data_IF_383301062878
#
_entry.id   IF_383301062878
#
_cell.length_a   1.000
_cell.length_b   1.000
_cell.length_c   1.000
_cell.angle_alpha   90.00
_cell.angle_beta   90.00
_cell.angle_gamma   90.00
#
_symmetry.space_group_name_H-M   'P 1'
#
loop_
_entity.id
_entity.type
_entity.pdbx_description
1 polymer ?
#
# COMPACT_ATOMS: atom_id res chain seq x y z
N UNK A 1 4.60 4.57 -12.32
CA UNK A 1 5.77 4.93 -12.41
C UNK A 1 6.59 5.53 -10.80
N UNK A 2 6.81 4.52 -9.80
CA UNK A 2 7.25 4.71 -8.94
C UNK A 2 7.36 3.33 -7.87
N UNK A 3 8.75 3.03 -7.66
CA UNK A 3 9.43 1.98 -6.73
C UNK A 3 9.31 2.87 -5.07
N UNK A 4 9.34 1.05 -4.22
CA UNK A 4 9.13 1.79 -3.19
C UNK A 4 10.37 0.48 -2.41
N UNK A 5 10.96 0.72 -1.22
CA UNK A 5 11.23 0.10 -0.05
C UNK A 5 11.17 -0.02 1.07
N UNK A 6 11.06 -0.69 2.26
CA UNK A 6 11.17 -0.96 3.88
C UNK A 6 12.08 -0.52 4.28
N UNK A 7 11.76 0.43 5.04
CA UNK A 7 12.92 0.85 6.24
C UNK A 7 12.31 0.37 7.78
N UNK A 8 13.57 0.37 8.35
CA UNK A 8 13.31 0.59 9.82
C UNK A 8 14.00 1.55 10.60
N UNK A 9 13.42 1.95 11.87
CA UNK A 9 14.24 2.44 12.82
C UNK A 9 14.08 2.00 14.41
N UNK A 10 14.58 1.14 14.90
CA UNK A 10 14.65 1.25 16.00
C UNK A 10 14.35 2.52 17.36
N UNK A 11 13.38 2.16 17.90
CA UNK A 11 12.64 3.68 18.73
C UNK A 11 13.20 3.18 20.15
N UNK A 12 13.45 4.02 20.98
CA UNK A 12 14.53 3.99 22.44
C UNK A 12 13.37 3.18 23.45
N UNK A 13 12.52 2.72 23.55
CA UNK A 13 11.69 1.23 23.61
C UNK A 13 12.01 0.51 22.86
N UNK A 14 13.38 0.00 22.47
CA UNK A 14 13.55 -0.84 21.51
C UNK A 14 12.39 -1.62 20.88
N UNK A 15 11.25 -0.62 20.28
CA UNK A 15 10.54 -1.15 18.82
C UNK A 15 10.87 -0.95 17.88
N UNK A 16 10.90 -1.81 16.55
CA UNK A 16 10.95 -1.50 15.12
C UNK A 16 9.73 -0.57 14.81
N UNK A 17 9.89 0.68 14.62
CA UNK A 17 9.19 1.46 13.99
C UNK A 17 9.71 0.98 12.02
N UNK A 18 8.90 0.18 11.50
CA UNK A 18 8.92 0.18 9.64
C UNK A 18 7.82 1.31 9.56
N UNK A 19 8.79 1.84 8.28
CA UNK A 19 8.31 2.75 7.43
C UNK A 19 8.30 2.06 5.77
N UNK A 20 7.76 2.91 5.24
CA UNK A 20 7.70 2.67 3.59
C UNK A 20 8.39 3.73 2.79
N UNK A 21 9.24 3.66 1.84
CA UNK A 21 10.32 4.74 1.53
C UNK A 21 9.60 4.80 -0.10
N UNK A 22 8.81 5.72 -0.64
CA UNK A 22 9.05 6.19 -2.03
C UNK A 22 9.85 6.64 -2.77
N UNK A 23 10.32 6.16 -4.04
CA UNK A 23 11.46 6.80 -4.78
C UNK A 23 10.31 6.71 -6.40
N UNK A 24 10.77 7.82 -7.28
CA UNK A 24 10.78 7.53 -8.83
C UNK A 24 10.50 9.66 -9.41
N UNK A 25 10.37 9.85 -10.52
CA UNK A 25 10.54 10.88 -11.33
C UNK A 25 9.38 11.60 -10.40
N UNK A 26 9.74 12.78 -10.38
CA UNK A 26 8.85 14.76 -9.80
C UNK A 26 8.45 14.27 -8.75
N UNK A 27 7.11 14.75 -8.75
CA UNK A 27 6.09 14.63 -7.28
C UNK A 27 5.40 13.32 -7.21
N UNK A 28 5.69 12.21 -7.98
CA UNK A 28 5.15 11.05 -7.81
C UNK A 28 4.92 10.14 -6.69
N UNK A 29 6.74 9.96 -6.07
CA UNK A 29 6.76 9.41 -5.00
C UNK A 29 5.95 10.10 -3.51
N UNK A 30 5.85 11.41 -3.42
CA UNK A 30 4.92 11.94 -2.76
C UNK A 30 3.54 11.50 -2.87
N UNK A 31 3.25 12.06 -4.20
CA UNK A 31 1.98 11.40 -4.45
C UNK A 31 1.66 10.26 -3.87
N UNK A 32 2.87 8.41 -4.07
CA UNK A 32 2.17 7.64 -3.74
C UNK A 32 2.16 7.03 -1.96
N UNK A 33 3.19 8.12 -1.97
CA UNK A 33 3.01 8.27 0.21
C UNK A 33 1.82 8.43 0.90
N UNK A 34 1.48 9.51 -0.26
CA UNK A 34 -0.13 10.37 0.45
C UNK A 34 -1.45 8.77 0.03
N UNK A 35 -1.35 8.48 -0.89
CA UNK A 35 -2.05 7.48 -1.87
C UNK A 35 -2.14 6.36 -0.52
N UNK A 36 -0.95 5.65 -0.51
CA UNK A 36 -0.80 4.59 0.44
C UNK A 36 -1.23 4.98 1.90
N UNK A 37 -0.59 5.85 2.44
CA UNK A 37 -1.32 6.68 3.75
C UNK A 37 -2.90 6.88 3.93
N UNK A 38 -3.49 7.14 3.27
CA UNK A 38 -5.08 6.63 3.02
C UNK A 38 -5.67 5.74 2.46
N UNK A 39 -5.33 5.21 1.52
CA UNK A 39 -5.76 3.61 1.39
C UNK A 39 -5.34 2.68 2.14
N UNK A 40 -4.26 2.49 3.01
CA UNK A 40 -3.98 1.66 4.03
C UNK A 40 -4.41 1.78 5.38
N UNK A 41 -5.38 3.28 5.48
CA UNK A 41 -6.05 3.29 6.68
C UNK A 41 -7.09 2.54 6.20
N UNK A 42 -8.03 3.44 5.32
CA UNK A 42 -9.27 2.60 5.03
C UNK A 42 -9.42 1.49 4.41
N UNK A 43 -8.16 0.59 4.14
CA UNK A 43 -8.04 -0.89 3.98
C UNK A 43 -7.85 -1.65 5.57
N UNK A 44 -7.62 -1.09 6.36
CA UNK A 44 -7.38 -1.37 7.18
C UNK A 44 -8.71 -1.48 8.49
N UNK A 45 -9.69 -0.25 8.01
CA UNK A 45 -10.26 -0.14 9.07
C UNK A 45 -11.83 -1.16 8.47
N UNK A 46 -11.91 -1.24 6.62
CA UNK A 46 -12.37 -2.10 6.05
C UNK A 46 -12.37 -3.86 6.52
N UNK A 47 -10.95 -4.00 6.70
CA UNK A 47 -11.02 -5.36 7.15
C UNK A 47 -11.18 -5.74 8.55
N UNK A 48 -11.23 -4.76 9.19
CA UNK A 48 -11.49 -4.86 11.31
C UNK A 48 -13.47 -5.06 10.63
N UNK A 49 -14.03 -4.02 10.22
CA UNK A 49 -15.28 -3.99 9.98
C UNK A 49 -15.90 -5.21 9.61
N UNK A 50 -15.18 -5.75 8.45
CA UNK A 50 -15.57 -7.35 7.82
C UNK A 50 -15.51 -8.05 8.51
N UNK A 51 -14.07 -8.42 9.35
CA UNK A 51 -14.22 -9.31 10.48
C UNK A 51 -14.91 -9.48 11.50
N UNK A 52 -15.05 -8.27 12.16
CA UNK A 52 -16.01 -8.20 13.18
C UNK A 52 -17.34 -8.55 12.77
N UNK A 53 -17.93 -8.39 12.18
CA UNK A 53 -19.50 -8.92 11.33
C UNK A 53 -19.45 -10.26 10.87
N UNK A 54 -18.36 -10.86 10.09
CA UNK A 54 -18.42 -11.81 9.32
C UNK A 54 -17.51 -13.24 10.25
N UNK A 55 -16.52 -12.78 10.77
CA UNK A 55 -15.70 -13.69 11.37
C UNK A 55 -15.83 -13.59 13.18
N UNK A 56 -16.82 -13.20 13.97
CA UNK A 56 -16.30 -12.77 15.51
C UNK A 56 -16.60 -14.58 15.89
N UNK A 57 -17.67 -14.83 15.50
CA UNK A 57 -16.85 -16.60 16.16
C UNK A 57 -15.76 -17.50 15.37
N UNK A 58 -15.26 -16.89 14.58
CA UNK A 58 -14.75 -17.78 13.54
C UNK A 58 -13.19 -18.38 14.73
N UNK A 59 -12.25 -19.39 14.71
CA UNK A 59 -10.74 -19.46 15.27
C UNK A 59 -9.77 -18.22 14.73
N UNK A 60 -8.90 -17.58 15.67
CA UNK A 60 -7.75 -17.21 15.32
C UNK A 60 -7.56 -17.22 13.48
N UNK A 61 -7.08 -18.35 13.34
CA UNK A 61 -6.25 -18.63 12.16
C UNK A 61 -7.52 -18.24 11.53
N UNK A 62 -8.78 -18.93 10.97
CA UNK A 62 -9.60 -18.56 9.85
C UNK A 62 -10.25 -16.89 9.42
N UNK A 63 -10.07 -16.22 10.85
CA UNK A 63 -10.33 -14.93 10.95
C UNK A 63 -8.96 -14.11 9.97
N UNK A 64 -8.17 -14.61 10.19
CA UNK A 64 -6.87 -14.22 9.84
C UNK A 64 -6.90 -14.09 8.44
N UNK A 65 -6.70 -15.46 7.74
CA UNK A 65 -7.16 -15.78 6.53
C UNK A 65 -8.20 -15.25 5.59
N UNK A 66 -9.32 -15.30 6.10
CA UNK A 66 -10.43 -14.68 5.58
C UNK A 66 -9.99 -13.13 5.45
N UNK A 67 -9.73 -12.47 6.35
CA UNK A 67 -9.28 -10.61 6.52
C UNK A 67 -7.92 -10.51 5.57
N UNK A 68 -7.21 -11.57 5.40
CA UNK A 68 -6.24 -11.49 4.16
C UNK A 68 -6.82 -11.75 2.63
N UNK A 69 -7.93 -12.57 2.80
CA UNK A 69 -7.94 -12.54 1.26
C UNK A 69 -9.45 -11.53 0.91
N UNK A 70 -10.14 -10.87 2.21
CA UNK A 70 -10.66 -9.62 1.95
C UNK A 70 -9.65 -8.81 1.58
N UNK A 71 -8.38 -8.04 1.96
CA UNK A 71 -7.74 -7.82 1.36
C UNK A 71 -7.32 -7.72 0.10
N UNK A 72 -7.02 -8.48 -0.37
CA UNK A 72 -6.62 -8.95 -1.51
C UNK A 72 -7.66 -8.50 -2.72
N UNK A 73 -8.71 -8.81 -2.08
CA UNK A 73 -10.06 -8.29 -3.03
C UNK A 73 -10.20 -6.86 -2.88
N UNK A 74 -10.08 -6.16 -1.78
CA UNK A 74 -9.92 -4.40 -1.70
C UNK A 74 -8.97 -3.64 -1.95
N UNK A 75 -7.65 -3.99 -2.23
CA UNK A 75 -7.05 -4.05 -3.13
C UNK A 75 -7.10 -3.93 -4.78
N UNK A 76 -7.69 -5.10 -5.32
CA UNK A 76 -7.93 -5.27 -6.43
C UNK A 76 -9.06 -4.44 -6.96
N UNK A 77 -10.03 -4.09 -5.77
CA UNK A 77 -11.12 -3.16 -6.54
C UNK A 77 -10.83 -1.62 -6.67
N UNK A 78 -9.45 -1.15 -5.17
CA UNK A 78 -9.09 0.05 -5.28
C UNK A 78 -8.21 0.16 -6.36
N UNK A 79 -7.48 -0.69 -6.81
CA UNK A 79 -6.72 -0.52 -7.87
C UNK A 79 -7.28 0.09 -9.66
N UNK A 80 -9.15 -0.17 -9.28
CA UNK A 80 -9.61 0.69 -10.08
C UNK A 80 -9.86 2.23 -10.05
N UNK A 81 -9.43 2.96 -9.03
CA UNK A 81 -9.35 3.74 -8.64
C UNK A 81 -8.21 5.28 -8.59
N UNK A 82 -7.31 4.07 -8.87
CA UNK A 82 -5.52 4.56 -9.10
C UNK A 82 -5.61 4.74 -10.64
N UNK A 83 -5.04 5.82 -11.06
CA UNK A 83 -4.44 6.36 -12.45
C UNK A 83 -3.23 5.42 -12.75
N UNK A 84 -3.11 4.58 -13.58
CA UNK A 84 -1.84 4.48 -13.80
C UNK A 84 -0.36 5.71 -14.83
N UNK A 85 0.57 5.63 -13.76
CA UNK A 85 1.23 6.52 -14.63
C UNK A 85 1.99 6.06 -15.74
N UNK A 86 2.42 6.79 -16.66
CA UNK A 86 3.21 5.89 -17.58
C UNK A 86 4.63 6.36 -17.25
N UNK A 87 5.70 5.32 -17.97
CA UNK A 87 6.68 5.54 -17.57
C UNK A 87 7.89 5.22 -18.42
N UNK A 88 8.46 6.64 -18.78
CA UNK A 88 9.37 6.52 -19.89
C UNK A 88 10.71 5.84 -19.70
N UNK A 89 11.31 5.10 -20.33
CA UNK A 89 12.18 4.08 -20.59
C UNK A 89 13.51 4.62 -19.91
N UNK A 90 13.74 6.09 -20.24
CA UNK A 90 15.13 7.41 -19.42
C UNK A 90 14.29 6.73 -18.09
N UNK A 91 12.90 7.28 -17.30
CA UNK A 91 12.44 7.50 -15.63
C UNK A 91 13.34 5.99 -15.35
N UNK A 92 12.66 4.71 -15.92
CA UNK A 92 12.47 3.51 -15.60
C UNK A 92 14.52 2.89 -15.57
N UNK A 93 15.24 3.10 -16.66
CA UNK A 93 16.44 3.33 -16.08
C UNK A 93 17.17 4.22 -15.17
N UNK A 94 16.56 5.26 -14.48
CA UNK A 94 16.93 6.00 -13.86
C UNK A 94 16.54 5.31 -11.86
N UNK A 95 15.51 5.18 -12.29
CA UNK A 95 14.92 4.38 -11.19
C UNK A 95 15.69 2.66 -10.97
N UNK A 96 16.54 1.96 -12.27
CA UNK A 96 17.18 1.40 -11.72
C UNK A 96 18.20 1.04 -11.38
N UNK A 97 18.92 2.50 -11.49
CA UNK A 97 19.99 2.97 -11.16
C UNK A 97 19.93 3.25 -9.48
N UNK A 98 19.30 3.51 -9.33
CA UNK A 98 18.65 3.66 -7.76
C UNK A 98 18.72 2.58 -6.73
N UNK A 99 18.05 2.13 -7.36
CA UNK A 99 17.42 0.64 -6.99
C UNK A 99 18.86 -0.29 -6.69
N UNK A 100 19.74 -0.31 -7.43
CA UNK A 100 21.33 -0.85 -7.63
C UNK A 100 21.92 0.00 -6.31
N UNK A 101 21.73 0.93 -6.38
CA UNK A 101 22.97 1.93 -5.32
C UNK A 101 21.87 1.58 -3.84
N UNK A 102 20.86 1.31 -3.90
CA UNK A 102 20.14 0.58 -2.25
C UNK A 102 20.80 -0.67 -2.05
N UNK A 103 20.97 -1.42 -2.98
CA UNK A 103 21.55 -2.72 -2.62
C UNK A 103 22.61 -2.48 -2.25
N UNK A 104 23.60 -1.87 -2.72
CA UNK A 104 25.38 -1.97 -2.68
C UNK A 104 25.15 -0.75 -1.15
N UNK A 105 24.74 0.29 -1.32
CA UNK A 105 24.98 0.90 0.06
C UNK A 105 23.86 1.04 1.58
N UNK A 106 22.59 0.48 1.02
CA UNK A 106 21.50 0.37 2.19
C UNK A 106 21.49 -1.31 2.24
N UNK A 107 21.82 -1.98 1.74
CA UNK A 107 21.60 -3.44 1.68
C UNK A 107 20.21 -4.00 1.94
N UNK A 108 19.33 -3.12 0.89
CA UNK A 108 18.27 -3.23 0.90
C UNK A 108 17.84 -4.95 -0.19
N UNK A 109 17.10 -5.66 0.22
CA UNK A 109 17.02 -6.75 -0.23
C UNK A 109 15.54 -7.29 -1.19
N UNK A 110 15.17 -8.14 -2.29
CA UNK A 110 14.13 -8.65 -2.42
C UNK A 110 13.05 -9.39 -1.54
N UNK A 111 12.32 -8.35 -0.70
CA UNK A 111 11.24 -8.87 0.11
C UNK A 111 10.11 -10.18 -0.33
N UNK A 112 10.21 -11.18 -0.08
CA UNK A 112 9.23 -11.95 -0.04
C UNK A 112 7.66 -11.30 0.97
N UNK A 113 6.76 -11.28 -0.05
CA UNK A 113 5.31 -10.78 -0.20
C UNK A 113 4.64 -12.28 0.25
N UNK A 114 3.75 -12.27 1.53
CA UNK A 114 2.94 -13.10 2.13
C UNK A 114 1.62 -13.11 1.38
N UNK A 115 1.08 -13.75 0.37
CA UNK A 115 0.38 -14.60 0.10
C UNK A 115 -0.72 -14.66 0.87
N UNK A 116 -2.33 -14.46 0.76
CA UNK A 116 -3.47 -14.47 1.40
C UNK A 116 -3.61 -16.07 1.36
N UNK A 117 -3.64 -17.03 2.42
CA UNK A 117 -3.52 -18.36 2.54
C UNK A 117 -5.22 -18.91 1.86
N UNK A 118 -5.22 -19.80 0.93
CA UNK A 118 -6.61 -20.21 1.11
C UNK A 118 -7.21 -20.32 2.07
N UNK A 119 -8.94 -20.43 2.60
CA UNK A 119 -9.82 -20.64 3.47
C UNK A 119 -11.18 -20.71 2.76
N UNK A 120 -12.03 -21.94 3.98
CA UNK A 120 -13.31 -21.77 3.68
C UNK A 120 -14.13 -20.56 3.38
N UNK A 121 -14.77 -20.15 2.28
CA UNK A 121 -15.66 -18.62 2.41
C UNK A 121 -14.52 -17.65 1.69
N UNK A 122 -12.97 -17.79 1.01
CA UNK A 122 -11.98 -17.48 0.56
C UNK A 122 -12.84 -16.35 -0.49
N UNK A 123 -13.78 -17.11 -1.80
CA UNK A 123 -14.30 -16.33 -2.65
C UNK A 123 -15.06 -15.25 -2.09
N UNK A 124 -16.09 -15.50 -1.24
CA UNK A 124 -16.87 -15.01 -0.17
C UNK A 124 -16.55 -13.54 0.06
N UNK A 125 -15.14 -13.39 0.51
CA UNK A 125 -14.13 -12.82 1.19
C UNK A 125 -13.51 -11.74 0.39
N UNK A 126 -12.91 -12.18 -1.00
CA UNK A 126 -12.31 -11.78 -1.94
C UNK A 126 -13.84 -10.40 -2.68
N UNK A 127 -14.39 -11.18 -2.81
CA UNK A 127 -15.91 -10.76 -3.28
C UNK A 127 -16.29 -9.45 -2.84
N UNK A 128 -16.37 -9.37 -1.92
CA UNK A 128 -16.73 -8.37 -0.55
C UNK A 128 -15.74 -7.42 -0.22
N UNK A 129 -14.57 -8.41 -0.28
CA UNK A 129 -13.43 -6.95 -0.67
C UNK A 129 -13.33 -6.16 -1.99
N UNK A 130 -13.49 -6.70 -2.57
CA UNK A 130 -13.16 -6.17 -3.88
C UNK A 130 -14.76 -4.50 -4.39
N UNK A 131 -15.94 -5.66 -4.00
CA UNK A 131 -17.11 -4.47 -4.17
C UNK A 131 -16.52 -3.15 -2.60
N UNK A 132 -16.23 -3.19 -1.63
CA UNK A 132 -15.91 -2.24 -0.30
C UNK A 132 -14.83 -1.67 -1.07
N UNK A 133 -13.41 -2.17 -1.72
CA UNK A 133 -12.47 -1.44 -2.24
C UNK A 133 -12.47 -0.20 -3.59
N UNK A 134 -13.83 -0.99 -4.38
CA UNK A 134 -14.25 0.22 -5.30
C UNK A 134 -14.80 1.07 -4.52
N UNK A 135 -15.30 1.29 -3.52
CA UNK A 135 -15.68 2.71 -3.07
C UNK A 135 -14.60 3.34 -2.33
N UNK A 136 -13.30 2.62 -2.36
CA UNK A 136 -11.91 3.49 -1.79
C UNK A 136 -12.57 5.25 -2.07
N UNK A 137 -11.85 6.02 -1.16
CA UNK A 137 -11.71 7.46 -1.68
C UNK A 137 -10.43 8.22 -0.99
N UNK A 138 -10.09 8.43 -2.45
CA UNK A 138 -8.47 9.27 -2.26
C UNK A 138 -8.95 10.70 -2.48
N UNK A 139 -9.14 11.39 -1.27
CA UNK A 139 -9.54 13.16 -1.65
C UNK A 139 -8.63 13.55 -2.49
N UNK A 140 -9.22 13.75 -3.73
CA UNK A 140 -8.26 14.60 -4.64
C UNK A 140 -7.60 15.87 -4.25
N UNK A 141 -6.26 15.58 -3.95
CA UNK A 141 -5.49 16.31 -4.25
C UNK A 141 -4.55 16.51 -5.72
N UNK A 142 -4.98 15.64 -6.28
CA UNK A 142 -4.18 14.89 -7.63
C UNK A 142 -4.68 14.66 -8.61
N UNK A 143 -6.56 15.37 -8.89
CA UNK A 143 -6.98 15.76 -10.03
C UNK A 143 -5.99 17.34 -10.83
N UNK A 144 -5.01 17.08 -11.36
CA UNK A 144 -3.72 17.53 -12.04
C UNK A 144 -5.13 18.89 -12.98
N UNK A 145 -4.27 20.03 -12.37
CA UNK A 145 -4.42 21.14 -12.84
C UNK A 145 -4.54 22.26 -11.52
N UNK A 146 -3.16 22.94 -11.64
CA UNK A 146 -2.59 24.06 -11.45
C UNK A 146 -1.93 24.05 -9.83
N UNK A 147 -0.24 24.03 -10.24
CA UNK A 147 -0.11 25.31 -9.64
C UNK A 147 -0.44 25.35 -7.96
N UNK A 148 0.58 24.92 -7.24
CA UNK A 148 0.98 25.36 -5.75
C UNK A 148 1.60 24.64 -5.15
N UNK A 149 2.89 25.46 -4.65
CA UNK A 149 3.51 24.28 -3.60
C UNK A 149 3.43 24.42 -2.93
N UNK A 150 2.83 22.99 -2.36
CA UNK A 150 2.23 22.62 -0.48
C UNK A 150 3.71 22.53 -0.01
N UNK A 151 4.12 23.87 0.73
CA UNK A 151 5.50 23.33 1.89
C UNK A 151 5.30 22.53 3.11
N UNK A 152 5.64 21.71 3.13
CA UNK A 152 5.76 21.43 4.36
C UNK A 152 7.00 21.37 4.87
N UNK A 153 6.08 22.21 6.38
CA UNK A 153 7.53 22.24 6.95
C UNK A 153 8.68 20.58 7.77
N UNK A 154 9.88 20.50 8.00
CA UNK A 154 10.01 19.97 8.62
C UNK A 154 10.09 20.19 10.04
N UNK A 155 10.32 19.10 10.88
CA UNK A 155 10.47 19.42 12.35
C UNK A 155 10.93 17.42 12.79
#
# INVERSE_FOLDING_TARGET
GVKCYIGGRWRSSCSLKRYVNFYGPDSRPEIAAYAFDVLSRQMKAARKAYQDRHCKRCKPATRVARGDQFCEGWCSGAARVIQAFSVSPQEAGLMERYTQQLREHQCVRDGEMREAKDCRGADCAVTAGYYEGRNAKLHQGVNGRGDAPLSIGRS
#
